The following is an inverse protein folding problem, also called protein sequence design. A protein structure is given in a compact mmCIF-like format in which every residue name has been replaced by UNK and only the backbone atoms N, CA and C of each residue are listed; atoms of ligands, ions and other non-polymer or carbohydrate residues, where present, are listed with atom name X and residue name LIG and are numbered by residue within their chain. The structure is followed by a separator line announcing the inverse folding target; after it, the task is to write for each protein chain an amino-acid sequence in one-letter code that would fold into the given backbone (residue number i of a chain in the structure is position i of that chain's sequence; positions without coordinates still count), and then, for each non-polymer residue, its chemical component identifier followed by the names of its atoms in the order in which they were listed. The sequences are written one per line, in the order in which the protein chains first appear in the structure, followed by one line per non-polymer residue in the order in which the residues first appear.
data_IF_582322672460
#
_entry.id   IF_582322672460
#
_cell.length_a   1.000
_cell.length_b   1.000
_cell.length_c   1.000
_cell.angle_alpha   90.00
_cell.angle_beta   90.00
_cell.angle_gamma   90.00
#
_symmetry.space_group_name_H-M   'P 1'
#
loop_
_entity.id
_entity.type
_entity.pdbx_description
1 polymer ?
#
# COMPACT_ATOMS: atom_id res chain seq x y z
N UNK A 1 -14.04 16.75 7.20
CA UNK A 1 -13.72 16.04 7.07
C UNK A 1 -13.63 14.91 5.90
N UNK A 2 -12.55 14.67 5.69
CA UNK A 2 -12.27 14.48 4.50
C UNK A 2 -11.19 13.10 4.64
N UNK A 3 -11.36 12.28 4.30
CA UNK A 3 -10.29 11.24 4.58
C UNK A 3 -9.25 11.16 3.51
N UNK A 4 -8.09 11.84 3.85
CA UNK A 4 -7.32 11.76 2.24
C UNK A 4 -6.77 10.61 2.33
N UNK A 5 -7.02 9.69 1.47
CA UNK A 5 -6.30 8.88 1.11
C UNK A 5 -5.33 8.95 0.12
N UNK A 6 -4.26 7.82 0.23
CA UNK A 6 -3.17 8.77 -0.96
C UNK A 6 -1.93 7.02 -0.78
N UNK A 7 -2.13 6.76 -1.84
CA UNK A 7 -0.89 5.98 -2.38
C UNK A 7 0.62 6.31 -2.41
N UNK A 8 1.62 6.49 -1.97
CA UNK A 8 2.85 6.57 -2.15
C UNK A 8 4.18 5.59 -2.34
N UNK A 9 4.35 5.94 -2.94
CA UNK A 9 5.76 5.06 -3.87
C UNK A 9 7.12 5.38 -2.88
N UNK A 10 7.20 4.29 -2.02
CA UNK A 10 8.49 4.35 -1.73
C UNK A 10 9.92 3.80 -2.07
N UNK A 11 9.45 2.44 -3.07
CA UNK A 11 10.30 1.84 -3.43
C UNK A 11 10.25 1.50 -4.94
N UNK A 12 11.18 0.83 -5.62
CA UNK A 12 11.35 0.49 -6.82
C UNK A 12 12.44 -0.56 -7.16
N UNK A 13 12.74 -1.50 -7.19
CA UNK A 13 13.88 -2.16 -7.41
C UNK A 13 13.92 -3.64 -8.35
N UNK A 14 14.70 -4.18 -8.22
CA UNK A 14 14.69 -5.70 -9.35
C UNK A 14 15.24 -4.97 -10.84
N UNK A 15 15.33 -6.13 -11.94
CA UNK A 15 15.73 -5.55 -12.66
C UNK A 15 14.51 -4.85 -13.89
N UNK A 16 15.47 -4.70 -14.94
CA UNK A 16 14.07 -3.52 -15.56
C UNK A 16 12.82 -4.49 -16.26
N UNK A 17 13.28 -5.79 -16.32
CA UNK A 17 12.20 -6.71 -16.99
C UNK A 17 11.62 -7.58 -15.67
N UNK A 18 11.69 -6.75 -14.54
CA UNK A 18 11.29 -7.80 -13.57
C UNK A 18 10.66 -7.02 -12.54
N UNK A 19 10.42 -5.56 -12.38
CA UNK A 19 11.01 -4.48 -11.30
C UNK A 19 9.81 -4.79 -10.26
N UNK A 20 9.95 -4.57 -8.86
CA UNK A 20 9.62 -4.60 -7.46
C UNK A 20 8.65 -3.07 -7.37
N UNK A 21 8.10 -2.87 -7.21
CA UNK A 21 7.57 -1.52 -6.71
C UNK A 21 6.75 -1.85 -5.59
N UNK A 22 7.26 -0.67 -4.25
CA UNK A 22 6.73 -1.13 -3.29
C UNK A 22 5.77 0.36 -2.52
N UNK A 23 4.49 0.27 -2.54
CA UNK A 23 3.51 1.27 -1.62
C UNK A 23 2.88 1.13 -0.57
N UNK A 24 2.83 2.47 -0.33
CA UNK A 24 2.24 2.52 1.42
C UNK A 24 0.80 3.23 0.66
N UNK A 25 -0.03 3.00 1.78
CA UNK A 25 -1.24 3.21 1.61
C UNK A 25 -1.60 4.28 3.03
N UNK A 26 -1.81 5.66 2.38
CA UNK A 26 -1.67 6.41 3.87
C UNK A 26 -2.60 7.34 4.07
N UNK A 27 -3.27 7.64 5.07
CA UNK A 27 -4.42 8.12 5.41
C UNK A 27 -4.02 9.21 6.28
N UNK A 28 -3.89 10.57 5.88
CA UNK A 28 -3.78 11.40 6.81
C UNK A 28 -2.66 11.50 8.07
N UNK A 29 -1.57 11.08 6.99
CA UNK A 29 -0.69 11.22 7.68
C UNK A 29 0.15 10.23 8.03
N UNK A 30 -0.89 9.10 8.07
CA UNK A 30 -0.55 7.50 8.71
C UNK A 30 -0.46 6.61 7.59
N UNK A 31 0.52 5.65 8.26
CA UNK A 31 0.61 4.66 7.36
C UNK A 31 -0.37 3.32 7.23
N UNK A 32 -1.34 3.23 6.59
CA UNK A 32 -2.27 2.27 6.93
C UNK A 32 -1.81 0.61 6.41
N UNK A 33 -0.93 0.59 5.54
CA UNK A 33 -0.59 -0.86 4.61
C UNK A 33 0.67 -0.48 3.88
N UNK A 34 1.14 -1.56 3.28
CA UNK A 34 1.80 -1.71 2.56
C UNK A 34 2.06 -2.64 1.57
N UNK A 35 2.34 -2.33 0.20
CA UNK A 35 2.28 -3.58 -0.84
C UNK A 35 2.72 -3.49 -1.80
N UNK A 36 3.32 -4.94 -2.54
CA UNK A 36 4.38 -4.67 -3.10
C UNK A 36 4.15 -5.58 -4.65
N UNK A 37 4.36 -4.82 -5.97
CA UNK A 37 3.64 -5.91 -7.02
C UNK A 37 4.88 -5.50 -7.87
N UNK A 38 4.65 -6.11 -9.00
CA UNK A 38 4.82 -5.94 -10.23
C UNK A 38 4.99 -4.73 -11.30
N UNK A 39 4.10 -3.98 -10.83
CA UNK A 39 3.75 -2.55 -11.21
C UNK A 39 3.09 -1.64 -10.26
N UNK A 40 2.54 -0.44 -10.14
CA UNK A 40 2.02 0.34 -9.20
C UNK A 40 0.64 -0.07 -9.09
N UNK A 41 0.12 -0.30 -10.32
CA UNK A 41 -1.78 -0.96 -9.92
C UNK A 41 -1.39 -2.24 -8.87
N UNK A 42 -0.71 -3.45 -9.29
CA UNK A 42 -0.55 -4.05 -8.12
C UNK A 42 -0.19 -3.76 -6.88
N UNK A 43 0.83 -2.83 -6.91
CA UNK A 43 1.56 -2.58 -5.22
C UNK A 43 0.31 -1.93 -4.87
N UNK A 44 -0.11 -1.35 -5.54
CA UNK A 44 -1.44 -0.40 -4.80
C UNK A 44 -2.27 -1.28 -4.00
N UNK A 45 -2.71 -2.25 -4.96
CA UNK A 45 -3.75 -3.36 -4.31
C UNK A 45 -3.53 -4.31 -3.52
N UNK A 46 -2.18 -4.85 -3.13
CA UNK A 46 -1.72 -5.08 -2.51
C UNK A 46 -1.40 -4.07 -1.06
N UNK A 47 -1.46 -3.14 -1.08
CA UNK A 47 -1.42 -1.91 0.05
C UNK A 47 -2.19 -1.80 0.36
N UNK A 48 -3.58 -1.94 -0.31
CA UNK A 48 -5.12 -1.36 0.55
C UNK A 48 -5.29 -3.03 0.56
N UNK A 49 -5.35 -4.03 0.67
CA UNK A 49 -5.31 -5.09 0.85
C UNK A 49 -4.87 -5.48 1.79
N UNK A 50 -3.27 -5.19 2.45
CA UNK A 50 -2.90 -4.94 3.82
C UNK A 50 -3.22 -4.01 4.67
N UNK A 51 -4.07 -2.97 4.39
CA UNK A 51 -4.35 -2.17 5.56
C UNK A 51 -5.51 -2.34 5.51
N UNK A 52 -6.61 -3.34 4.50
CA UNK A 52 -8.06 -3.58 4.97
C UNK A 52 -8.03 -4.61 5.91
N UNK A 53 -6.93 -5.58 5.77
CA UNK A 53 -6.72 -6.59 6.51
C UNK A 53 -6.24 -6.53 8.17
N UNK A 54 -5.58 -5.32 8.37
CA UNK A 54 -5.33 -4.35 9.90
C UNK A 54 -6.27 -3.87 10.10
N UNK A 55 -7.26 -3.03 9.13
CA UNK A 55 -8.17 -2.42 10.18
C UNK A 55 -9.31 -3.22 10.44
N UNK A 56 -9.49 -4.45 9.60
CA UNK A 56 -10.32 -5.29 10.18
C UNK A 56 -10.34 -6.23 11.12
N UNK A 57 -8.48 -6.43 11.34
CA UNK A 57 -8.26 -6.91 12.56
C UNK A 57 -8.34 -6.41 13.55
N UNK A 58 -8.18 -4.95 13.84
CA UNK A 58 -8.11 -4.23 14.91
C UNK A 58 -9.68 -4.04 15.17
N UNK A 59 -9.99 -3.66 14.14
CA UNK A 59 -11.70 -3.69 14.59
C UNK A 59 -12.56 -5.06 15.05
N UNK A 60 -12.09 -6.62 14.99
CA UNK A 60 -12.49 -7.44 15.33
C UNK A 60 -12.55 -7.48 16.87
N UNK A 61 -11.67 -6.99 17.37
CA UNK A 61 -11.17 -7.21 18.51
C UNK A 61 -12.13 -7.31 19.49
#
# INVERSE_FOLDING_TARGET
TRNNLEYVEIKKEGPTNNPKFTMNVVLEGIILGTGVGGNKKSAQQAAAKDALAKVAKAKNN
#
